data_IF_350933085728
#
_entry.id   IF_350933085728
#
_cell.length_a   1.000
_cell.length_b   1.000
_cell.length_c   1.000
_cell.angle_alpha   90.00
_cell.angle_beta   90.00
_cell.angle_gamma   90.00
#
_symmetry.space_group_name_H-M   'P 1'
#
loop_
_entity.id
_entity.type
_entity.pdbx_description
1 polymer ?
#
# COMPACT_ATOMS: atom_id res chain seq x y z
N UNK A 1 15.08 16.29 13.95
CA UNK A 1 14.50 14.75 13.99
C UNK A 1 14.05 14.42 14.46
N UNK A 2 12.31 14.37 14.23
CA UNK A 2 11.75 13.21 14.66
C UNK A 2 12.03 12.39 15.58
N UNK A 3 11.74 11.75 16.86
CA UNK A 3 12.31 10.28 17.50
C UNK A 3 11.33 9.80 16.81
N UNK A 4 11.61 8.71 15.66
CA UNK A 4 11.25 7.60 15.00
C UNK A 4 11.20 6.26 16.37
N UNK A 5 10.01 6.07 17.02
CA UNK A 5 9.72 5.52 17.79
C UNK A 5 9.67 4.33 17.01
N UNK A 6 10.69 3.41 16.64
CA UNK A 6 10.80 1.84 16.25
C UNK A 6 10.00 0.84 16.58
N UNK A 7 9.74 1.31 18.24
CA UNK A 7 8.92 0.16 18.87
C UNK A 7 7.54 -0.04 18.94
N UNK A 8 6.81 0.77 17.72
CA UNK A 8 5.69 0.73 17.35
C UNK A 8 5.55 0.22 15.62
N UNK A 9 6.71 0.05 14.97
CA UNK A 9 6.12 -0.20 13.47
C UNK A 9 7.25 -1.64 13.20
N UNK A 10 6.60 -2.79 12.37
CA UNK A 10 4.91 -2.47 11.47
C UNK A 10 4.16 -2.36 12.34
N UNK A 11 3.22 -1.78 12.49
CA UNK A 11 1.76 -1.18 13.16
C UNK A 11 0.76 -2.76 12.93
N UNK A 12 0.74 -3.13 11.68
CA UNK A 12 0.25 -4.11 10.77
C UNK A 12 0.94 -5.44 10.61
N UNK A 13 0.80 -6.87 10.63
CA UNK A 13 0.90 -7.68 10.16
C UNK A 13 1.73 -7.55 8.34
N UNK A 14 2.66 -7.52 8.16
CA UNK A 14 2.83 -7.33 6.73
C UNK A 14 3.09 -8.77 6.30
N UNK A 15 2.20 -8.52 4.70
CA UNK A 15 1.44 -9.57 4.05
C UNK A 15 2.62 -9.03 2.35
N UNK A 16 3.74 -10.31 1.86
CA UNK A 16 3.92 -9.84 1.37
C UNK A 16 3.63 -10.59 0.07
N UNK A 17 3.44 -9.60 -1.56
CA UNK A 17 3.17 -9.98 -3.10
C UNK A 17 4.40 -10.30 -3.24
N UNK A 18 5.13 -11.00 -4.17
CA UNK A 18 5.62 -11.01 -5.18
C UNK A 18 4.98 -11.24 -6.43
N UNK A 19 5.41 -10.25 -7.34
CA UNK A 19 4.78 -10.44 -8.57
C UNK A 19 5.39 -9.55 -9.49
N UNK A 20 5.38 -10.03 -10.95
CA UNK A 20 5.56 -8.48 -11.63
C UNK A 20 4.71 -8.70 -12.85
N UNK A 21 3.70 -8.80 -12.52
CA UNK A 21 2.09 -9.05 -12.89
C UNK A 21 1.13 -7.72 -12.39
N UNK A 22 0.16 -7.63 -12.93
CA UNK A 22 -0.74 -6.67 -12.32
C UNK A 22 -1.53 -7.29 -11.47
N UNK A 23 -1.60 -6.73 -9.97
CA UNK A 23 -2.51 -7.51 -8.97
C UNK A 23 -3.73 -7.20 -9.25
N UNK A 24 -4.58 -8.44 -9.36
CA UNK A 24 -6.31 -7.83 -9.80
C UNK A 24 -6.83 -7.03 -8.21
N UNK A 25 -7.78 -6.64 -8.26
CA UNK A 25 -8.63 -6.48 -7.43
C UNK A 25 -9.26 -6.94 -6.43
N UNK A 26 -9.74 -8.17 -6.47
CA UNK A 26 -10.34 -9.67 -5.71
C UNK A 26 -8.66 -10.08 -4.83
N UNK A 27 -7.55 -10.19 -5.73
CA UNK A 27 -6.36 -10.42 -4.46
C UNK A 27 -6.41 -9.61 -3.29
N UNK A 28 -6.34 -8.47 -3.56
CA UNK A 28 -6.56 -7.06 -2.57
C UNK A 28 -7.85 -7.76 -2.07
N UNK A 29 -8.82 -7.47 -1.95
CA UNK A 29 -9.87 -7.99 -0.78
C UNK A 29 -9.85 -9.17 -0.60
N UNK A 30 -8.86 -10.43 -0.64
CA UNK A 30 -8.97 -11.39 0.14
C UNK A 30 -7.75 -11.49 0.92
N UNK A 31 -6.85 -10.47 0.92
CA UNK A 31 -6.18 -10.04 1.63
C UNK A 31 -6.77 -9.24 2.85
N UNK A 32 -7.38 -7.80 2.58
CA UNK A 32 -8.10 -7.14 3.35
C UNK A 32 -9.27 -7.69 4.61
N UNK A 33 -10.07 -8.69 3.68
CA UNK A 33 -11.68 -9.40 4.13
C UNK A 33 -10.51 -10.42 4.76
N UNK A 34 -9.47 -11.18 5.22
CA UNK A 34 -8.92 -11.90 6.20
C UNK A 34 -8.44 -10.77 7.55
N UNK A 35 -7.72 -9.93 7.23
CA UNK A 35 -7.05 -9.47 8.40
C UNK A 35 -7.61 -7.92 9.04
N UNK A 36 -8.31 -7.71 7.65
CA UNK A 36 -9.04 -6.21 8.31
C UNK A 36 -8.12 -5.08 7.99
N UNK A 37 -6.49 -5.11 8.71
CA UNK A 37 -5.50 -4.64 8.45
C UNK A 37 -4.29 -4.71 8.32
N UNK A 38 -3.81 -4.41 7.17
CA UNK A 38 -2.23 -4.92 6.57
C UNK A 38 -1.32 -4.01 6.58
N UNK A 39 -0.05 -4.24 6.58
CA UNK A 39 1.23 -3.78 5.44
C UNK A 39 1.67 -4.63 3.86
N UNK A 40 1.16 -4.18 3.01
CA UNK A 40 1.44 -4.62 2.03
C UNK A 40 2.60 -4.62 1.62
N UNK A 41 3.21 -5.22 1.35
CA UNK A 41 4.71 -5.45 0.43
C UNK A 41 4.86 -6.19 -1.02
N UNK A 42 5.16 -5.17 -1.84
CA UNK A 42 4.70 -5.72 -3.16
C UNK A 42 6.18 -5.76 -3.51
N UNK A 43 6.43 -6.21 -3.97
CA UNK A 43 7.80 -7.11 -5.00
C UNK A 43 7.99 -7.70 -6.43
N UNK A 44 9.07 -7.22 -6.86
CA UNK A 44 8.98 -8.02 -8.25
C UNK A 44 9.55 -9.95 -7.69
N UNK A 45 9.23 -10.68 -8.32
CA UNK A 45 8.93 -12.32 -8.36
C UNK A 45 10.60 -12.83 -7.90
N UNK A 46 11.30 -12.32 -8.99
CA UNK A 46 12.47 -12.71 -9.21
C UNK A 46 13.74 -11.49 -8.51
N UNK A 47 13.23 -10.49 -7.75
CA UNK A 47 13.76 -9.31 -6.75
C UNK A 47 14.93 -10.37 -5.83
N UNK A 48 15.56 -9.76 -5.60
CA UNK A 48 16.82 -10.32 -3.92
C UNK A 48 15.89 -10.22 -2.91
N UNK A 49 16.53 -11.46 -2.06
CA UNK A 49 15.65 -11.22 -1.18
C UNK A 49 15.95 -10.35 0.34
N UNK A 50 16.93 -9.89 -0.29
CA UNK A 50 17.58 -8.50 0.70
C UNK A 50 16.45 -7.45 -0.12
N UNK A 51 16.15 -6.98 -1.30
CA UNK A 51 15.87 -5.77 -1.41
C UNK A 51 14.35 -5.86 -1.07
N UNK A 52 14.17 -3.98 -0.85
CA UNK A 52 13.09 -3.91 -0.33
C UNK A 52 11.99 -3.55 -1.56
N UNK A 53 10.95 -3.66 -1.03
CA UNK A 53 9.09 -3.57 -1.62
C UNK A 53 9.09 -2.40 -1.58
N UNK A 54 7.80 -2.23 -2.34
CA UNK A 54 6.43 -0.71 -2.02
C UNK A 54 5.80 -1.27 -1.13
N UNK A 55 5.65 -0.57 -0.24
CA UNK A 55 4.62 -0.90 1.35
C UNK A 55 3.58 -0.08 1.38
N UNK A 56 2.60 -0.54 1.30
CA UNK A 56 1.12 0.28 1.78
C UNK A 56 0.94 -0.30 2.92
N UNK A 57 0.48 0.78 4.15
CA UNK A 57 -0.12 0.43 4.92
C UNK A 57 -1.75 1.01 5.23
N UNK A 58 -2.34 -0.35 5.12
CA UNK A 58 -3.95 -0.36 4.79
C UNK A 58 -4.97 -0.91 5.36
N UNK A 59 -5.86 -0.01 6.25
CA UNK A 59 -6.90 -0.70 7.04
C UNK A 59 -8.12 -0.45 6.78
N UNK A 60 -8.99 -1.32 6.99
CA UNK A 60 -10.56 -1.23 6.49
C UNK A 60 -11.32 -0.36 7.06
N UNK A 61 -11.89 0.43 6.53
CA UNK A 61 -12.72 1.59 7.19
C UNK A 61 -14.18 1.25 7.78
N UNK A 62 -15.03 0.92 6.53
CA UNK A 62 -16.42 0.18 6.34
C UNK A 62 -16.46 -0.80 5.25
N UNK A 63 -17.66 -1.21 4.99
CA UNK A 63 -17.26 -2.38 3.66
C UNK A 63 -17.43 -1.68 2.38
N UNK A 64 -16.07 -2.29 1.90
CA UNK A 64 -15.45 -1.68 0.52
C UNK A 64 -14.77 -0.73 0.65
N UNK A 65 -14.47 0.01 1.55
CA UNK A 65 -13.73 1.38 1.83
C UNK A 65 -12.44 1.37 2.88
N UNK A 66 -11.41 1.80 2.16
CA UNK A 66 -9.94 1.16 2.86
C UNK A 66 -8.96 3.01 3.16
N UNK A 67 -8.79 3.23 4.64
CA UNK A 67 -8.08 3.94 4.18
C UNK A 67 -6.21 3.24 4.27
N UNK A 68 -5.88 4.68 3.64
CA UNK A 68 -4.45 4.71 3.26
C UNK A 68 -3.55 5.01 4.61
N UNK A 69 -2.33 4.74 5.31
CA UNK A 69 -1.78 4.98 6.41
C UNK A 69 -0.10 5.11 5.86
N UNK A 70 0.34 6.04 6.94
CA UNK A 70 2.04 5.71 6.63
C UNK A 70 2.03 5.25 7.79
N UNK A 71 3.78 4.59 7.42
CA UNK A 71 3.85 3.43 8.40
C UNK A 71 3.99 3.30 9.69
N UNK A 72 3.70 5.20 10.24
CA UNK A 72 3.64 5.37 11.67
C UNK A 72 1.78 5.47 12.34
N UNK A 73 1.02 4.79 10.74
CA UNK A 73 -0.13 4.93 11.30
C UNK A 73 -0.48 6.25 11.36
N UNK A 74 0.09 7.18 10.38
CA UNK A 74 -0.84 8.31 10.20
C UNK A 74 -1.82 8.00 9.22
N UNK A 75 -2.82 8.23 8.91
CA UNK A 75 -4.29 8.51 7.87
C UNK A 75 -3.56 9.81 6.96
N UNK A 76 -3.48 9.32 5.58
CA UNK A 76 -2.85 9.62 4.38
C UNK A 76 -4.38 9.95 3.66
N UNK A 77 -5.29 8.90 2.90
CA UNK A 77 -6.71 9.05 2.30
C UNK A 77 -7.30 8.29 2.72
N UNK A 78 -8.56 7.86 2.27
CA UNK A 78 -9.62 6.92 1.87
C UNK A 78 -9.99 6.56 0.13
N UNK A 79 -9.73 5.29 0.25
CA UNK A 79 -10.10 4.52 -1.19
C UNK A 79 -11.43 3.52 -1.22
N UNK A 80 -12.24 3.64 -2.53
CA UNK A 80 -12.36 2.17 -3.02
C UNK A 80 -11.58 1.41 -2.98
N UNK A 81 -11.88 -0.19 -3.39
CA UNK A 81 -10.99 -1.49 -3.30
C UNK A 81 -10.21 -1.12 -4.61
N UNK A 82 -11.12 -0.72 -5.68
CA UNK A 82 -10.93 -0.35 -7.17
C UNK A 82 -9.47 0.71 -7.28
N UNK A 83 -9.88 2.15 -6.80
CA UNK A 83 -8.94 3.18 -6.88
C UNK A 83 -7.32 2.50 -5.66
N UNK A 84 -7.78 2.03 -4.57
CA UNK A 84 -6.81 1.40 -4.17
C UNK A 84 -5.72 0.59 -4.95
N UNK A 85 -6.72 -0.64 -5.41
CA UNK A 85 -6.03 -1.68 -6.44
C UNK A 85 -5.03 -0.78 -7.73
N UNK A 86 -6.00 0.10 -8.60
CA UNK A 86 -5.01 1.49 -9.19
C UNK A 86 -3.77 1.57 -8.59
N UNK A 87 -3.78 2.57 -7.68
CA UNK A 87 -3.07 3.47 -7.39
C UNK A 87 -1.94 2.23 -6.33
N UNK A 88 -2.10 0.97 -5.95
CA UNK A 88 -0.77 -0.41 -5.62
C UNK A 88 -0.16 -0.56 -6.87
N UNK A 89 -0.70 -0.80 -7.99
CA UNK A 89 -0.30 -1.18 -9.23
C UNK A 89 0.32 -0.35 -9.82
N UNK A 90 -0.04 1.44 -9.72
CA UNK A 90 0.80 2.38 -10.00
C UNK A 90 1.57 2.49 -9.48
N UNK A 91 1.94 2.53 -8.38
CA UNK A 91 2.75 3.36 -7.72
C UNK A 91 4.26 1.81 -7.38
N UNK A 92 3.81 0.92 -7.31
CA UNK A 92 4.37 -0.21 -7.37
C UNK A 92 5.04 -0.82 -8.88
N UNK A 93 4.78 -0.09 -9.96
CA UNK A 93 5.10 -0.38 -11.28
C UNK A 93 4.43 -1.04 -11.71
N UNK A 94 3.64 -1.86 -11.98
CA UNK A 94 2.93 -3.12 -12.31
C UNK A 94 1.82 -2.16 -13.09
N UNK A 95 1.42 -1.31 -13.63
CA UNK A 95 0.43 -0.73 -14.10
C UNK A 95 0.34 0.66 -14.25
N UNK A 96 0.90 1.32 -15.23
CA UNK A 96 1.08 2.87 -15.09
C UNK A 96 -0.50 3.19 -15.39
N UNK A 97 -0.70 4.44 -14.94
CA UNK A 97 -1.99 5.39 -14.61
C UNK A 97 -2.03 6.71 -14.70
N UNK A 98 -2.56 7.50 -15.28
CA UNK A 98 -1.98 9.00 -15.77
C UNK A 98 -2.73 9.47 -14.72
N UNK A 99 -3.94 8.95 -14.49
CA UNK A 99 -4.96 10.03 -12.97
C UNK A 99 -3.98 9.76 -11.10
N UNK A 100 -3.83 8.76 -11.40
CA UNK A 100 -3.29 8.01 -10.12
C UNK A 100 -1.40 8.60 -10.12
N UNK A 101 -1.17 8.83 -11.17
CA UNK A 101 0.31 9.50 -11.29
C UNK A 101 -0.07 11.15 -10.88
N UNK A 102 -1.07 12.07 -11.54
CA UNK A 102 -1.74 13.08 -11.12
C UNK A 102 -1.89 13.33 -9.55
N UNK A 103 -2.91 12.01 -9.51
CA UNK A 103 -2.92 12.11 -7.46
C UNK A 103 -1.79 11.95 -6.75
N UNK A 104 -0.60 11.26 -7.19
CA UNK A 104 0.36 11.11 -6.66
C UNK A 104 1.21 12.27 -6.40
N UNK A 105 1.01 13.34 -7.84
CA UNK A 105 2.01 14.60 -7.62
C UNK A 105 1.53 15.48 -6.79
N UNK A 106 0.14 15.76 -6.91
CA UNK A 106 -0.67 16.81 -5.89
C UNK A 106 -1.31 16.45 -4.96
N UNK A 107 -1.62 15.04 -4.28
CA UNK A 107 -2.00 14.87 -3.49
C UNK A 107 -1.43 14.14 -2.52
N UNK A 108 -0.42 13.26 -3.01
CA UNK A 108 0.49 12.20 -2.20
C UNK A 108 1.66 12.82 -1.77
N UNK A 109 2.05 13.51 -1.11
CA UNK A 109 3.25 14.05 -0.73
C UNK A 109 4.22 12.91 0.11
N UNK A 110 4.87 11.92 -0.13
CA UNK A 110 5.81 11.18 -0.04
C UNK A 110 6.69 11.59 0.27
N UNK A 111 7.32 13.06 0.06
CA UNK A 111 8.33 13.49 0.23
C UNK A 111 8.73 13.76 2.33
N UNK A 112 7.29 13.61 2.57
CA UNK A 112 7.87 13.70 3.92
C UNK A 112 7.57 12.96 4.72
N UNK A 113 8.07 11.73 4.50
CA UNK A 113 8.09 10.55 5.08
C UNK A 113 9.41 9.78 4.47
#
# INVERSE_FOLDING_TARGET
MPNFDLARQPQYPIKTLDTDNVIPSDQIASLLSTYHQITLCVRSENGHPRRGGYYFCISEKSANTYDLETIEGVYVDTFSLDDLTTLINHASGKKFNQEMLDYCQNSINFRTD
#
